data_IF_779295096033
#
_entry.id   IF_779295096033
#
_cell.length_a   1.000
_cell.length_b   1.000
_cell.length_c   1.000
_cell.angle_alpha   90.00
_cell.angle_beta   90.00
_cell.angle_gamma   90.00
#
_symmetry.space_group_name_H-M   'P 1'
#
loop_
_entity.id
_entity.type
_entity.pdbx_description
1 polymer ?
#
# COMPACT_ATOMS: atom_id res chain seq x y z
N UNK A 1 13.63 -2.35 -11.59
CA UNK A 1 12.56 -1.24 -11.80
C UNK A 1 11.95 -0.43 -10.92
N UNK A 2 11.99 -0.62 -9.73
CA UNK A 2 11.82 0.32 -8.56
C UNK A 2 12.27 0.82 -8.32
N UNK A 3 13.85 0.33 -8.22
CA UNK A 3 15.19 1.46 -8.06
C UNK A 3 15.18 2.57 -9.10
N UNK A 4 15.20 2.41 -10.20
CA UNK A 4 14.99 3.33 -11.07
C UNK A 4 13.83 4.47 -11.30
N UNK A 5 12.84 4.17 -10.69
CA UNK A 5 11.90 5.06 -10.73
C UNK A 5 11.90 6.14 -9.74
N UNK A 6 12.71 5.66 -8.10
CA UNK A 6 12.88 6.68 -7.45
C UNK A 6 13.90 7.24 -7.84
N UNK A 7 14.82 6.41 -8.44
CA UNK A 7 16.25 7.30 -8.76
C UNK A 7 16.01 9.10 -9.89
N UNK A 8 14.59 8.38 -10.69
CA UNK A 8 14.54 9.28 -12.06
C UNK A 8 13.55 10.48 -10.69
N UNK A 9 12.51 10.12 -10.18
CA UNK A 9 12.43 11.24 -8.96
C UNK A 9 13.35 11.74 -8.49
N UNK A 10 13.94 11.42 -7.89
CA UNK A 10 15.05 12.38 -7.28
C UNK A 10 16.21 13.13 -8.03
N UNK A 11 16.15 12.65 -9.27
CA UNK A 11 17.24 13.52 -10.38
C UNK A 11 16.56 14.42 -11.03
N UNK A 12 15.29 14.05 -11.27
CA UNK A 12 14.15 15.08 -11.95
C UNK A 12 12.92 15.89 -11.16
N UNK A 13 11.96 15.35 -10.94
CA UNK A 13 10.45 16.36 -10.46
C UNK A 13 10.88 16.17 -8.72
N UNK A 14 11.36 15.79 -8.01
CA UNK A 14 11.37 15.97 -6.53
C UNK A 14 12.10 17.43 -5.85
N UNK A 15 11.25 17.94 -5.41
CA UNK A 15 11.62 19.34 -4.58
C UNK A 15 13.13 19.17 -4.24
N UNK A 16 13.72 20.18 -4.32
CA UNK A 16 15.34 20.33 -3.38
C UNK A 16 15.13 21.36 -2.42
N UNK A 17 13.88 20.13 -1.02
CA UNK A 17 14.20 21.32 0.17
C UNK A 17 14.64 20.31 1.26
N UNK A 18 15.06 21.07 2.42
CA UNK A 18 15.56 20.53 4.04
C UNK A 18 14.25 20.68 5.14
N UNK A 19 14.24 19.71 5.31
CA UNK A 19 13.85 20.12 6.66
C UNK A 19 13.98 20.76 7.93
N UNK A 20 13.28 21.25 9.08
CA UNK A 20 14.25 21.86 10.00
C UNK A 20 15.01 21.29 11.38
N UNK A 21 15.54 20.34 10.57
CA UNK A 21 17.02 19.54 11.07
C UNK A 21 17.47 19.05 10.16
N UNK A 22 17.88 20.25 8.77
CA UNK A 22 18.85 19.69 8.23
C UNK A 22 18.63 18.37 7.21
N UNK A 23 17.64 18.27 7.26
CA UNK A 23 17.28 16.64 6.29
C UNK A 23 16.43 16.35 5.15
N UNK A 24 17.41 16.03 3.86
CA UNK A 24 16.82 15.99 2.81
C UNK A 24 15.88 15.06 2.72
N UNK A 25 14.37 15.02 2.76
CA UNK A 25 12.97 13.90 2.59
C UNK A 25 13.25 13.39 1.47
N UNK A 26 13.13 12.51 1.25
CA UNK A 26 12.79 11.38 -0.19
C UNK A 26 11.78 11.65 -0.84
N UNK A 27 10.18 11.64 0.24
CA UNK A 27 9.00 12.37 -0.50
C UNK A 27 8.75 14.03 0.22
N UNK A 28 9.16 14.51 -0.86
CA UNK A 28 9.05 16.03 -0.91
C UNK A 28 7.86 16.98 -1.20
N UNK A 29 7.62 17.88 -0.88
CA UNK A 29 6.66 18.99 -1.40
C UNK A 29 7.23 20.23 -1.53
N UNK A 30 6.52 21.39 -2.57
CA UNK A 30 7.61 22.84 -2.28
C UNK A 30 7.27 23.17 -0.87
N UNK A 31 6.72 22.74 0.22
CA UNK A 31 6.54 23.06 1.43
C UNK A 31 7.46 22.14 2.24
N UNK A 32 8.38 21.05 2.08
CA UNK A 32 9.03 20.45 2.82
C UNK A 32 8.45 18.98 3.00
N UNK A 33 9.15 18.33 4.16
CA UNK A 33 9.05 16.61 3.59
C UNK A 33 7.37 16.70 3.51
N UNK A 34 6.81 15.91 3.00
CA UNK A 34 5.68 15.43 2.33
C UNK A 34 4.57 14.97 3.90
N UNK A 35 3.32 15.46 4.39
CA UNK A 35 2.70 14.91 4.82
C UNK A 35 1.65 13.62 4.89
N UNK A 36 1.60 12.57 5.74
CA UNK A 36 0.95 11.28 5.81
C UNK A 36 -0.40 11.56 5.11
N UNK A 37 -1.25 12.90 4.89
CA UNK A 37 -2.27 12.92 4.21
C UNK A 37 -2.06 13.18 2.64
N UNK A 38 -1.53 13.87 2.56
CA UNK A 38 -0.84 14.16 1.16
C UNK A 38 -0.19 13.18 0.26
N UNK A 39 0.75 12.08 1.08
CA UNK A 39 1.06 10.72 0.23
C UNK A 39 -1.05 9.98 0.26
N UNK A 40 -1.70 9.66 1.17
CA UNK A 40 -2.94 9.26 1.29
C UNK A 40 -3.82 9.59 -0.23
N UNK A 41 -3.38 11.33 -0.26
CA UNK A 41 -4.54 11.61 -1.27
C UNK A 41 -3.60 11.91 -2.46
N UNK A 42 -2.81 11.88 -2.94
CA UNK A 42 -2.06 11.26 -3.89
C UNK A 42 -2.27 10.37 -4.23
N UNK A 43 -2.12 9.24 -3.30
CA UNK A 43 -2.93 7.66 -4.10
C UNK A 43 -4.33 7.43 -4.50
N UNK A 44 -5.26 8.14 -3.72
CA UNK A 44 -6.67 7.92 -3.98
C UNK A 44 -6.78 8.38 -5.47
N UNK A 45 -5.79 9.87 -5.85
CA UNK A 45 -5.71 10.25 -7.13
C UNK A 45 -5.07 9.91 -8.32
N UNK A 46 -4.25 9.04 -8.09
CA UNK A 46 -3.29 8.27 -9.48
C UNK A 46 -3.72 6.88 -9.22
N UNK A 47 -4.50 6.17 -8.61
CA UNK A 47 -5.16 5.34 -8.63
C UNK A 47 -7.38 5.38 -9.71
N UNK A 48 -7.33 6.45 -10.00
CA UNK A 48 -7.97 6.57 -10.10
C UNK A 48 -8.28 6.34 -11.96
N UNK A 49 -9.58 5.76 -12.40
CA UNK A 49 -9.87 5.09 -13.98
C UNK A 49 -9.04 6.74 -14.41
N UNK A 50 -9.90 7.46 -14.67
CA UNK A 50 -9.76 8.65 -15.31
C UNK A 50 -8.72 9.68 -15.14
N UNK A 51 -7.99 9.60 -13.99
CA UNK A 51 -6.52 9.82 -14.03
C UNK A 51 -5.53 8.97 -15.04
N UNK A 52 -6.20 7.95 -14.94
CA UNK A 52 -4.61 6.85 -16.14
C UNK A 52 -5.30 7.48 -17.51
N UNK A 53 -6.35 8.16 -18.04
CA UNK A 53 -7.11 8.08 -19.35
C UNK A 53 -7.68 6.80 -19.25
N UNK A 54 -8.26 6.57 -18.30
CA UNK A 54 -9.05 5.04 -19.05
C UNK A 54 -10.04 5.52 -18.83
N UNK A 55 -11.22 4.83 -19.37
CA UNK A 55 -12.84 4.88 -19.75
C UNK A 55 -13.08 4.88 -17.84
N UNK A 56 -14.49 5.34 -17.69
CA UNK A 56 -15.14 5.40 -16.50
C UNK A 56 -15.87 4.09 -16.40
N UNK A 57 -15.55 3.20 -15.40
CA UNK A 57 -16.37 1.99 -15.20
C UNK A 57 -17.72 2.36 -14.25
N UNK A 58 -18.10 3.50 -14.34
CA UNK A 58 -18.98 3.49 -13.69
C UNK A 58 -20.08 4.70 -14.03
N UNK A 59 -19.88 4.38 -15.44
CA UNK A 59 -20.51 5.53 -16.16
C UNK A 59 -20.98 7.11 -15.77
N UNK A 60 -19.64 7.86 -15.32
CA UNK A 60 -19.39 9.18 -14.98
C UNK A 60 -18.87 9.58 -16.13
N UNK A 61 -19.14 10.91 -16.23
CA UNK A 61 -18.27 12.29 -17.65
C UNK A 61 -17.18 12.35 -16.36
N UNK A 62 -16.38 12.40 -16.49
CA UNK A 62 -15.17 12.86 -15.64
C UNK A 62 -14.95 14.27 -15.61
N UNK A 63 -15.40 15.39 -16.66
CA UNK A 63 -15.29 17.09 -16.32
C UNK A 63 -17.05 17.03 -15.07
N UNK A 64 -17.90 16.74 -14.85
CA UNK A 64 -18.79 16.68 -14.38
C UNK A 64 -18.74 15.95 -12.72
N UNK A 65 -17.41 15.05 -12.89
CA UNK A 65 -17.42 14.40 -11.38
C UNK A 65 -16.58 14.82 -10.55
N UNK A 66 -17.53 15.04 -9.14
CA UNK A 66 -16.90 15.38 -8.02
C UNK A 66 -15.57 14.63 -7.68
N UNK A 67 -15.83 12.95 -7.77
CA UNK A 67 -14.17 12.42 -7.47
C UNK A 67 -13.48 12.58 -8.81
N UNK A 68 -13.75 13.63 -9.81
CA UNK A 68 -12.39 13.49 -10.80
C UNK A 68 -11.74 14.69 -10.10
N UNK A 69 -11.95 15.62 -8.92
CA UNK A 69 -11.48 17.01 -8.54
C UNK A 69 -10.18 15.88 -7.78
N UNK A 70 -8.81 16.45 -6.95
CA UNK A 70 -8.46 16.40 -6.28
C UNK A 70 -8.80 16.10 -4.52
N UNK A 71 -10.24 16.86 -4.13
CA UNK A 71 -10.30 16.72 -2.96
C UNK A 71 -11.34 15.73 -2.84
N UNK A 72 -12.07 15.32 -4.03
CA UNK A 72 -13.31 14.40 -3.94
C UNK A 72 -12.83 12.96 -4.21
N UNK A 73 -11.61 12.98 -4.92
CA UNK A 73 -10.69 11.73 -4.77
C UNK A 73 -10.99 10.40 -4.88
N UNK A 74 -10.98 10.51 -2.98
CA UNK A 74 -11.52 9.29 -2.16
C UNK A 74 -12.63 9.00 -2.45
N UNK A 75 -13.94 9.97 -3.14
CA UNK A 75 -15.12 9.54 -3.41
C UNK A 75 -15.48 8.81 -4.49
N UNK A 76 -14.49 8.24 -5.55
CA UNK A 76 -14.62 7.52 -6.30
C UNK A 76 -14.15 6.02 -6.36
N UNK A 77 -15.68 4.82 -6.31
CA UNK A 77 -15.51 3.84 -6.34
C UNK A 77 -14.14 2.78 -6.29
N UNK A 78 -13.75 3.37 -7.89
CA UNK A 78 -12.29 2.72 -8.16
C UNK A 78 -10.81 3.46 -7.74
N UNK A 79 -11.05 4.48 -6.70
CA UNK A 79 -9.77 5.28 -6.15
C UNK A 79 -9.34 4.00 -5.34
N UNK A 80 -8.30 3.85 -4.50
CA UNK A 80 -7.41 3.38 -4.12
C UNK A 80 -6.81 3.77 -2.69
N UNK A 81 -6.74 3.51 -1.47
CA UNK A 81 -6.11 4.07 -0.29
C UNK A 81 -4.90 2.80 -0.58
N UNK A 82 -3.83 3.93 0.13
CA UNK A 82 -2.38 3.46 0.22
C UNK A 82 -2.68 1.63 0.85
N UNK A 83 -3.43 1.69 1.87
CA UNK A 83 -3.93 0.41 2.66
C UNK A 83 -4.00 -0.96 1.17
N UNK A 84 -4.68 -0.14 0.42
CA UNK A 84 -5.46 -1.57 -0.44
C UNK A 84 -3.96 -2.34 -1.05
N UNK A 85 -2.73 -1.37 -1.35
CA UNK A 85 -1.40 -1.59 -2.16
C UNK A 85 -0.57 -2.41 -1.38
N UNK A 86 -1.05 -2.21 0.27
CA UNK A 86 -0.17 -3.34 1.54
C UNK A 86 -0.78 -4.61 1.05
N UNK A 87 -2.70 -4.26 1.27
CA UNK A 87 -3.14 -5.74 1.24
C UNK A 87 -3.20 -6.36 -0.23
N UNK A 88 -2.65 -5.81 -1.67
CA UNK A 88 -2.78 -6.76 -2.60
C UNK A 88 -1.33 -7.44 -2.64
N UNK A 89 -0.12 -6.93 -1.59
CA UNK A 89 1.17 -7.58 -1.72
C UNK A 89 1.01 -8.49 -1.04
N UNK A 90 0.29 -8.39 0.37
CA UNK A 90 0.07 -9.69 1.13
C UNK A 90 -0.52 -11.01 0.47
N UNK A 91 -1.54 -10.14 -0.50
CA UNK A 91 -2.46 -11.20 -1.35
C UNK A 91 -1.79 -12.06 -2.11
N UNK A 92 -0.74 -11.21 -2.87
CA UNK A 92 0.40 -12.00 -4.00
C UNK A 92 1.00 -12.95 -3.30
N UNK A 93 1.76 -12.43 -1.89
CA UNK A 93 2.59 -13.57 -1.65
C UNK A 93 1.79 -14.60 -1.02
N UNK A 94 0.54 -14.82 -0.23
CA UNK A 94 -0.42 -15.72 -0.41
C UNK A 94 -0.69 -16.54 -1.55
N UNK A 95 -0.93 -16.00 -2.64
CA UNK A 95 -1.33 -16.37 -4.07
C UNK A 95 0.11 -17.74 -4.20
N UNK A 96 1.36 -17.07 -4.02
CA UNK A 96 2.58 -17.57 -4.65
C UNK A 96 3.14 -18.91 -3.24
N UNK A 97 2.29 -19.02 -2.46
CA UNK A 97 2.72 -19.75 -1.43
C UNK A 97 4.36 -19.52 -0.54
N UNK A 98 4.20 -17.93 -0.63
CA UNK A 98 5.69 -17.32 0.17
C UNK A 98 5.73 -17.77 1.90
N UNK A 99 6.49 -18.52 2.18
CA UNK A 99 6.67 -18.85 3.38
C UNK A 99 6.70 -18.09 4.31
N UNK A 100 5.90 -18.05 5.74
CA UNK A 100 5.08 -17.10 6.23
C UNK A 100 6.18 -15.86 7.31
N UNK A 101 7.17 -16.89 7.77
CA UNK A 101 8.58 -16.03 7.54
C UNK A 101 8.87 -14.85 7.08
N UNK A 102 9.11 -14.99 5.66
CA UNK A 102 9.83 -13.77 4.79
C UNK A 102 8.36 -13.17 4.69
N UNK A 103 7.27 -13.32 4.50
CA UNK A 103 6.32 -12.64 4.78
C UNK A 103 6.17 -11.46 5.69
N UNK A 104 6.27 -11.71 7.54
CA UNK A 104 7.00 -11.37 8.98
C UNK A 104 7.90 -10.06 8.26
N UNK A 105 9.07 -11.16 8.13
CA UNK A 105 10.21 -10.30 8.02
C UNK A 105 9.96 -8.98 6.82
N UNK A 106 9.88 -9.18 6.01
CA UNK A 106 9.19 -7.97 4.28
C UNK A 106 8.37 -6.97 4.78
N UNK A 107 7.16 -7.50 5.30
CA UNK A 107 6.07 -6.79 5.73
C UNK A 107 5.54 -6.08 7.06
N UNK A 108 6.52 -6.54 7.94
CA UNK A 108 6.41 -6.32 9.33
C UNK A 108 5.18 -6.33 9.69
N UNK A 109 4.64 -8.04 9.27
CA UNK A 109 3.32 -7.93 9.83
C UNK A 109 2.84 -8.45 11.19
N UNK A 110 1.78 -8.27 11.82
CA UNK A 110 1.72 -8.65 13.07
C UNK A 110 1.80 -10.41 12.89
N UNK A 111 1.78 -11.31 14.07
CA UNK A 111 1.14 -12.97 14.12
C UNK A 111 -0.05 -13.13 13.71
N UNK A 112 -1.10 -12.04 13.90
CA UNK A 112 -2.50 -12.09 14.40
C UNK A 112 -3.04 -11.45 12.51
N UNK A 113 -2.07 -10.92 11.61
CA UNK A 113 -2.78 -10.31 10.25
C UNK A 113 -1.82 -11.87 9.26
N UNK A 114 -1.16 -12.76 9.84
CA UNK A 114 -0.44 -14.19 9.16
C UNK A 114 -1.44 -14.41 9.53
N UNK A 115 -1.69 -15.04 10.89
CA UNK A 115 -3.21 -16.34 11.40
C UNK A 115 -4.43 -16.08 10.32
N UNK A 116 -5.10 -14.21 9.99
CA UNK A 116 -5.71 -14.22 9.68
C UNK A 116 -5.99 -14.59 7.93
N UNK A 117 -4.87 -14.09 7.72
CA UNK A 117 -4.74 -13.78 6.02
C UNK A 117 -3.70 -15.13 5.65
N UNK A 118 -2.92 -15.79 6.49
CA UNK A 118 -1.68 -17.14 5.67
C UNK A 118 -2.78 -18.45 6.19
N UNK A 119 -3.56 -18.40 7.08
CA UNK A 119 -3.80 -19.70 7.88
C UNK A 119 -4.49 -20.70 6.87
N UNK A 120 -3.50 -21.39 5.97
CA UNK A 120 -4.52 -22.77 4.70
C UNK A 120 -4.74 -23.73 6.06
N UNK A 121 -4.48 -24.04 7.04
CA UNK A 121 -4.27 -25.02 8.13
C UNK A 121 -5.75 -24.99 8.62
N UNK A 122 -6.64 -26.30 8.40
CA UNK A 122 -7.70 -26.53 9.89
C UNK A 122 -7.40 -26.71 10.74
N UNK A 123 -8.39 -25.95 11.56
CA UNK A 123 -8.13 -25.74 13.65
C UNK A 123 -7.56 -27.00 13.86
N UNK A 124 -7.68 -28.18 13.43
CA UNK A 124 -7.41 -29.57 13.86
C UNK A 124 -5.58 -29.44 13.70
N UNK A 125 -4.98 -29.28 12.20
CA UNK A 125 -4.27 -29.10 12.13
C UNK A 125 -3.43 -27.72 12.90
N UNK A 126 -3.95 -26.75 13.40
CA UNK A 126 -3.37 -25.56 14.37
C UNK A 126 -3.36 -26.41 15.69
N UNK A 127 -4.05 -27.25 15.98
CA UNK A 127 -4.29 -27.50 17.41
C UNK A 127 -3.21 -28.80 17.87
N UNK A 128 -2.53 -29.95 17.01
CA UNK A 128 -1.73 -30.84 16.70
C UNK A 128 -0.20 -30.18 16.81
N UNK A 129 -0.39 -28.99 16.10
CA UNK A 129 0.75 -28.15 16.36
C UNK A 129 1.25 -27.43 17.59
N UNK A 130 0.23 -27.15 18.42
CA UNK A 130 0.43 -27.11 19.85
C UNK A 130 0.55 -27.75 21.18
N UNK A 131 0.19 -28.93 20.40
CA UNK A 131 0.34 -30.10 20.37
C UNK A 131 1.95 -30.63 20.83
N UNK A 132 2.31 -30.53 19.95
CA UNK A 132 3.86 -30.81 19.67
C UNK A 132 5.05 -30.04 20.24
N UNK A 133 4.54 -28.82 20.56
CA UNK A 133 5.54 -27.78 20.95
C UNK A 133 5.04 -27.75 22.44
N UNK A 134 4.39 -27.86 23.26
CA UNK A 134 4.49 -28.55 24.64
C UNK A 134 5.31 -29.15 24.98
N UNK A 135 6.26 -29.33 26.08
CA UNK A 135 7.09 -29.98 27.22
C UNK A 135 5.90 -31.18 27.05
N UNK A 136 6.37 -32.33 27.07
CA UNK A 136 6.21 -33.78 27.92
C UNK A 136 5.82 -33.15 29.08
N UNK A 137 4.60 -33.02 29.95
CA UNK A 137 4.05 -32.97 31.67
C UNK A 137 4.65 -34.51 31.87
#
# INVERSE_FOLDING_TARGET
>A
HVARVVQDYIDGPRPSVSDRYDRVPLFASQYGRMARSTVRDVFYRVTRPCWLGRECPHDRDPDECEAAEMKGASKCPSSRAPHDARSGRVTYYRRNDTPRRIVKDRLDASEDILDEHYDRRGEREKSNQRYDYLPDS
#
